data_IF_040642191529
#
_entry.id   IF_040642191529
#
_cell.length_a   1.000
_cell.length_b   1.000
_cell.length_c   1.000
_cell.angle_alpha   90.00
_cell.angle_beta   90.00
_cell.angle_gamma   90.00
#
_symmetry.space_group_name_H-M   'P 1'
#
loop_
_entity.id
_entity.type
_entity.pdbx_description
1 polymer ?
#
# COMPACT_ATOMS: atom_id res chain seq x y z
N UNK A 1 -7.28 -14.45 8.34
CA UNK A 1 -7.14 -13.99 6.75
C UNK A 1 -6.07 -14.18 5.83
N UNK A 2 -5.96 -14.11 4.38
CA UNK A 2 -5.23 -14.48 3.74
C UNK A 2 -3.71 -13.39 3.76
N UNK A 3 -2.69 -13.78 3.73
CA UNK A 3 -1.70 -12.93 3.97
C UNK A 3 -1.79 -11.46 2.49
N UNK A 4 -2.02 -11.46 1.58
CA UNK A 4 -2.42 -10.52 0.05
C UNK A 4 -3.62 -9.54 0.32
N UNK A 5 -4.53 -10.41 0.98
CA UNK A 5 -5.80 -9.51 1.87
C UNK A 5 -5.77 -8.57 3.00
N UNK A 6 -4.49 -9.11 3.49
CA UNK A 6 -3.53 -8.02 4.91
C UNK A 6 -3.05 -6.95 4.04
N UNK A 7 -2.25 -7.39 2.59
CA UNK A 7 -1.43 -6.00 2.19
C UNK A 7 -2.18 -5.10 1.31
N UNK A 8 -3.03 -5.97 1.23
CA UNK A 8 -4.10 -4.90 0.39
C UNK A 8 -4.58 -3.87 1.25
N UNK A 9 -5.36 -4.31 2.35
CA UNK A 9 -5.60 -3.63 3.26
C UNK A 9 -4.75 -2.57 4.02
N UNK A 10 -3.81 -2.45 4.29
CA UNK A 10 -2.54 -1.87 4.54
C UNK A 10 -2.53 -0.71 3.31
N UNK A 11 -2.18 -1.46 1.97
CA UNK A 11 -1.93 -0.64 1.07
C UNK A 11 -2.91 0.59 0.89
N UNK A 12 -4.14 0.37 0.97
CA UNK A 12 -5.48 1.36 1.24
C UNK A 12 -5.26 2.10 2.18
N UNK A 13 -4.89 1.82 3.59
CA UNK A 13 -4.86 2.76 4.45
C UNK A 13 -3.52 3.44 4.43
N UNK A 14 -2.20 3.47 3.63
CA UNK A 14 -1.45 4.29 3.91
C UNK A 14 -1.81 5.28 2.09
N UNK A 15 -2.54 4.94 1.10
CA UNK A 15 -3.09 5.49 0.31
C UNK A 15 -3.39 6.85 1.21
N UNK A 16 -4.86 5.85 1.98
CA UNK A 16 -6.13 7.10 2.38
C UNK A 16 -5.07 8.70 3.59
N UNK A 17 -4.23 7.47 4.44
CA UNK A 17 -3.29 8.34 5.52
C UNK A 17 -2.49 9.45 4.57
N UNK A 18 -1.85 9.17 3.66
CA UNK A 18 -0.93 10.01 2.62
C UNK A 18 -2.07 11.28 1.95
N UNK A 19 -3.08 10.89 1.35
CA UNK A 19 -4.19 11.65 0.96
C UNK A 19 -4.80 12.45 2.58
N UNK A 20 -5.22 12.17 3.24
CA UNK A 20 -5.67 13.03 4.29
C UNK A 20 -4.23 14.06 4.99
N UNK A 21 -3.27 13.64 4.80
CA UNK A 21 -2.51 14.35 5.42
C UNK A 21 -2.28 15.60 4.40
N UNK A 22 -2.59 15.07 2.86
CA UNK A 22 -1.90 16.70 1.75
C UNK A 22 -2.23 18.04 1.95
N UNK A 23 -3.46 17.99 3.28
CA UNK A 23 -4.46 19.15 3.76
C UNK A 23 -3.28 20.03 4.87
N UNK A 24 -2.67 19.42 5.43
CA UNK A 24 -1.70 20.16 6.66
C UNK A 24 -0.07 20.11 6.07
N UNK A 25 0.06 19.37 5.15
CA UNK A 25 1.22 19.42 4.44
C UNK A 25 1.25 20.22 2.89
N UNK A 26 0.99 21.09 2.48
CA UNK A 26 1.01 21.42 0.77
C UNK A 26 2.41 21.99 0.84
N UNK A 27 3.34 21.53 1.82
CA UNK A 27 4.95 21.60 1.04
C UNK A 27 5.00 20.34 0.84
N UNK A 28 4.70 19.32 0.93
CA UNK A 28 4.59 17.56 0.58
C UNK A 28 3.37 17.30 0.06
N UNK A 29 2.62 18.31 -0.60
CA UNK A 29 1.30 17.55 -1.43
C UNK A 29 1.90 16.86 -2.82
N UNK A 30 2.83 17.37 -3.22
CA UNK A 30 3.21 16.18 -4.68
C UNK A 30 3.34 14.97 -4.00
N UNK A 31 4.53 15.41 -3.24
CA UNK A 31 5.21 13.76 -2.62
C UNK A 31 4.21 13.05 -2.14
N UNK A 32 3.34 13.65 -1.20
CA UNK A 32 2.35 12.52 -0.78
C UNK A 32 1.08 11.81 -1.94
N UNK A 33 0.66 12.79 -2.80
CA UNK A 33 0.32 12.46 -3.88
C UNK A 33 0.96 11.60 -4.81
N UNK A 34 2.19 11.40 -5.12
CA UNK A 34 2.36 9.84 -5.60
C UNK A 34 2.83 8.89 -4.65
N UNK A 35 2.97 8.80 -3.56
CA UNK A 35 2.36 8.48 -2.50
C UNK A 35 1.04 7.35 -2.27
N UNK A 36 -0.24 8.29 -1.91
CA UNK A 36 -0.89 8.01 -2.50
C UNK A 36 -1.72 6.99 -3.54
N UNK A 37 -1.01 7.68 -5.02
CA UNK A 37 -1.49 6.81 -6.01
C UNK A 37 -0.63 5.65 -5.70
N UNK A 38 0.63 5.40 -6.41
CA UNK A 38 1.41 4.16 -5.91
C UNK A 38 0.53 2.96 -4.88
N UNK A 39 0.49 3.47 -3.75
CA UNK A 39 -0.21 3.02 -2.62
C UNK A 39 -1.57 2.34 -3.36
N UNK A 40 -2.08 3.55 -3.82
CA UNK A 40 -3.54 2.67 -4.63
C UNK A 40 -3.79 1.35 -5.63
N UNK A 41 -2.61 2.31 -6.42
CA UNK A 41 -2.19 1.38 -7.16
C UNK A 41 -1.54 -0.25 -6.85
N UNK A 42 -0.98 0.07 -5.94
CA UNK A 42 -0.38 -1.65 -5.41
C UNK A 42 -1.38 -2.25 -4.85
N UNK A 43 -2.69 -1.62 -4.28
CA UNK A 43 -4.06 -2.45 -3.72
C UNK A 43 -4.52 -2.91 -4.86
N UNK A 44 -4.63 -2.16 -5.82
CA UNK A 44 -5.48 -2.30 -7.14
C UNK A 44 -5.47 -4.23 -7.60
N UNK A 45 -3.52 -4.12 -7.74
CA UNK A 45 -3.10 -4.98 -8.16
C UNK A 45 -2.97 -6.41 -7.41
N UNK A 46 -2.78 -6.41 -6.13
CA UNK A 46 -3.50 -7.16 -4.97
C UNK A 46 -4.56 -7.76 -4.91
N UNK A 47 -5.33 -6.91 -5.12
CA UNK A 47 -6.92 -7.19 -5.56
C UNK A 47 -7.00 -8.56 -6.30
N UNK A 48 -7.00 -7.82 -7.81
CA UNK A 48 -7.13 -8.53 -9.12
C UNK A 48 -6.17 -10.05 -8.73
N UNK A 49 -4.70 -9.79 -8.20
CA UNK A 49 -4.23 -11.06 -7.75
C UNK A 49 -5.35 -12.18 -6.84
N UNK A 50 -5.87 -11.47 -5.70
CA UNK A 50 -6.67 -12.34 -5.31
C UNK A 50 -7.55 -12.69 -5.73
N UNK A 51 -8.21 -11.82 -6.61
CA UNK A 51 -9.45 -12.51 -7.50
C UNK A 51 -9.04 -13.68 -8.54
N UNK A 52 -8.10 -13.53 -9.10
CA UNK A 52 -7.48 -14.57 -10.24
C UNK A 52 -7.45 -15.78 -9.00
N UNK A 53 -6.96 -15.90 -8.01
CA UNK A 53 -6.39 -17.21 -7.66
C UNK A 53 -7.77 -17.55 -6.99
N UNK A 54 -8.72 -16.57 -6.53
CA UNK A 54 -10.12 -17.32 -6.24
C UNK A 54 -11.13 -17.97 -7.35
N UNK A 55 -10.90 -17.81 -8.71
CA UNK A 55 -11.64 -18.14 -9.54
C UNK A 55 -13.21 -17.78 -9.67
N UNK A 56 -13.22 -16.99 -9.50
CA UNK A 56 -14.69 -16.52 -8.71
C UNK A 56 -14.62 -14.87 -8.95
N UNK A 57 -15.97 -14.55 -10.01
CA UNK A 57 -16.35 -12.66 -10.06
C UNK A 57 -16.14 -12.35 -8.48
N UNK A 58 -15.45 -11.14 -8.55
CA UNK A 58 -15.32 -10.16 -7.26
C UNK A 58 -16.65 -9.91 -6.98
N UNK A 59 -17.32 -10.57 -6.00
CA UNK A 59 -18.21 -10.12 -4.82
C UNK A 59 -17.71 -8.67 -4.15
N UNK A 60 -18.25 -7.78 -4.75
CA UNK A 60 -18.38 -6.35 -4.68
C UNK A 60 -18.66 -5.86 -2.95
N UNK A 61 -18.28 -6.57 -1.91
CA UNK A 61 -19.02 -6.16 -0.44
C UNK A 61 -17.87 -4.92 -0.46
N UNK A 62 -18.46 -3.95 -0.77
CA UNK A 62 -17.91 -2.31 -0.21
C UNK A 62 -18.28 -2.14 1.26
N UNK A 63 -16.81 -2.43 1.85
CA UNK A 63 -17.20 -2.07 3.40
C UNK A 63 -16.10 -0.60 3.26
N UNK A 64 -16.91 0.29 3.89
CA UNK A 64 -17.03 1.97 4.05
C UNK A 64 -15.29 1.81 4.66
N UNK A 65 -14.15 1.92 4.32
CA UNK A 65 -13.15 2.12 5.65
C UNK A 65 -13.37 3.01 6.33
N UNK A 66 -12.68 2.78 7.70
CA UNK A 66 -12.42 4.04 8.62
C UNK A 66 -12.00 5.16 7.78
N UNK A 67 -12.68 6.33 8.06
CA UNK A 67 -12.21 7.76 7.78
C UNK A 67 -10.75 8.01 7.94
N UNK A 68 -10.23 7.81 7.14
CA UNK A 68 -8.34 8.41 7.25
C UNK A 68 -8.35 9.69 7.96
N UNK A 69 -7.37 9.35 8.89
CA UNK A 69 -7.19 10.86 9.25
C UNK A 69 -5.51 11.00 8.79
N UNK A 70 -5.26 12.52 8.81
CA UNK A 70 -4.09 13.02 8.42
C UNK A 70 -3.20 12.50 9.71
N UNK A 71 -1.93 11.76 9.49
CA UNK A 71 -0.64 11.36 10.11
C UNK A 71 0.50 12.28 10.19
N UNK A 72 1.41 12.01 11.19
CA UNK A 72 2.74 12.44 11.41
C UNK A 72 3.38 11.69 9.86
N UNK A 73 4.29 12.71 9.61
CA UNK A 73 5.24 12.45 8.77
C UNK A 73 6.39 11.21 8.79
N UNK A 74 6.53 11.34 10.03
CA UNK A 74 7.83 9.87 10.89
C UNK A 74 6.84 8.93 10.89
N UNK A 75 5.32 9.11 11.17
CA UNK A 75 4.30 7.25 11.38
C UNK A 75 4.01 7.37 9.96
N UNK A 76 4.18 7.94 8.86
CA UNK A 76 3.44 7.60 7.13
C UNK A 76 5.05 6.77 6.94
N UNK A 77 6.03 7.60 7.08
CA UNK A 77 7.49 6.66 7.10
C UNK A 77 7.39 5.48 7.32
N UNK A 78 7.25 5.20 9.21
CA UNK A 78 7.35 3.89 9.63
C UNK A 78 6.52 2.95 9.00
N UNK A 79 5.17 3.26 8.52
CA UNK A 79 4.24 2.41 8.18
C UNK A 79 4.48 1.93 6.41
N UNK A 80 5.30 2.95 5.93
CA UNK A 80 5.92 2.34 4.51
C UNK A 80 7.43 1.39 4.59
N UNK A 81 7.71 1.78 5.66
CA UNK A 81 8.75 0.69 6.32
C UNK A 81 8.49 -0.50 6.85
N UNK A 82 7.52 -0.57 7.52
CA UNK A 82 7.07 -1.68 7.74
C UNK A 82 6.08 -2.67 6.74
N UNK A 83 5.73 -1.78 5.66
CA UNK A 83 4.58 -2.74 4.63
C UNK A 83 5.94 -2.96 3.59
N UNK A 84 7.10 -2.36 3.39
CA UNK A 84 8.59 -2.84 2.64
C UNK A 84 8.74 -4.03 3.21
N UNK A 85 9.11 -4.20 5.00
CA UNK A 85 9.52 -5.30 5.18
C UNK A 85 8.75 -6.84 5.15
N UNK A 86 7.61 -6.36 5.08
CA UNK A 86 6.44 -6.91 5.29
C UNK A 86 6.19 -7.76 3.69
N UNK A 87 6.09 -7.07 2.95
CA UNK A 87 6.19 -7.16 1.57
C UNK A 87 7.46 -8.11 0.95
N UNK A 88 8.44 -7.63 1.57
CA UNK A 88 9.81 -8.33 0.54
C UNK A 88 9.66 -9.66 1.85
N UNK A 89 9.46 -9.84 2.93
CA UNK A 89 9.29 -11.23 3.65
C UNK A 89 8.28 -12.47 3.16
N UNK A 90 6.85 -11.46 2.56
CA UNK A 90 6.02 -12.09 2.18
C UNK A 90 6.58 -13.11 0.90
N UNK A 91 7.85 -11.62 0.06
CA UNK A 91 7.76 -12.28 -1.47
C UNK A 91 8.73 -13.44 -1.34
N UNK A 92 9.24 -13.99 -0.50
CA UNK A 92 10.21 -15.06 -0.30
C UNK A 92 9.79 -16.21 -0.24
N UNK A 93 8.21 -15.84 0.49
CA UNK A 93 7.37 -17.21 0.64
C UNK A 93 6.54 -17.69 -0.44
N UNK A 94 6.63 -16.87 -1.36
CA UNK A 94 5.90 -16.84 -2.78
C UNK A 94 6.38 -16.86 -3.69
N UNK A 95 6.30 -17.65 -5.06
CA UNK A 95 6.67 -18.07 -6.27
C UNK A 95 6.20 -16.73 -7.85
N UNK A 96 6.43 -17.17 -8.49
CA UNK A 96 6.35 -16.42 -9.41
C UNK A 96 5.91 -15.02 -10.13
N UNK A 97 4.38 -14.86 -10.50
CA UNK A 97 3.81 -13.35 -10.63
C UNK A 97 3.45 -12.99 -9.20
N UNK A 98 3.20 -13.45 -7.68
CA UNK A 98 3.10 -13.28 -6.51
C UNK A 98 4.18 -13.01 -5.77
N UNK A 99 5.59 -13.35 -5.85
CA UNK A 99 6.46 -13.14 -5.69
C UNK A 99 7.41 -11.68 -6.30
N UNK A 100 7.03 -11.72 -7.64
CA UNK A 100 7.22 -10.83 -8.00
C UNK A 100 6.95 -9.00 -8.13
N UNK A 101 5.53 -9.41 -7.86
CA UNK A 101 4.35 -8.06 -7.29
C UNK A 101 4.93 -7.60 -5.84
N UNK A 102 5.20 -8.86 -4.80
CA UNK A 102 5.44 -8.38 -3.62
C UNK A 102 6.90 -7.66 -3.55
N UNK A 103 7.96 -8.30 -4.30
CA UNK A 103 9.20 -7.27 -4.82
C UNK A 103 8.74 -6.33 -5.01
N UNK A 104 8.45 -6.27 -6.34
CA UNK A 104 8.11 -4.92 -6.49
C UNK A 104 7.49 -3.63 -5.49
N UNK A 105 6.23 -4.41 -4.73
CA UNK A 105 5.59 -3.32 -3.72
C UNK A 105 6.96 -2.97 -2.74
N UNK A 106 7.63 -4.07 -2.05
CA UNK A 106 8.78 -3.93 -1.32
C UNK A 106 9.83 -3.11 -1.92
N UNK A 107 10.23 -2.89 -2.78
CA UNK A 107 10.96 -2.18 -3.74
C UNK A 107 10.33 -0.38 -3.33
N UNK A 108 8.84 -0.21 -4.17
CA UNK A 108 8.54 0.92 -4.03
C UNK A 108 8.08 1.78 -2.83
N UNK A 109 7.73 0.74 -1.69
CA UNK A 109 8.03 0.91 -0.58
C UNK A 109 9.28 1.69 -0.04
N UNK A 110 10.23 1.17 -0.19
CA UNK A 110 11.48 1.78 0.14
C UNK A 110 11.84 2.64 -0.48
N UNK A 111 11.67 2.97 -1.75
CA UNK A 111 11.76 4.62 -2.37
C UNK A 111 11.03 5.31 -1.62
N UNK A 112 10.26 5.26 -1.64
CA UNK A 112 8.93 6.38 -1.26
C UNK A 112 9.30 6.61 0.11
N UNK A 113 9.32 5.79 1.00
CA UNK A 113 10.46 6.50 2.77
C UNK A 113 11.45 7.14 2.36
N UNK A 114 12.48 6.69 1.72
CA UNK A 114 13.79 7.47 1.16
C UNK A 114 14.12 8.60 0.73
N UNK A 115 12.98 8.81 -0.91
CA UNK A 115 13.52 9.75 -1.23
C UNK A 115 11.89 10.99 -1.83
N UNK A 116 11.10 10.41 -1.13
CA UNK A 116 9.97 11.20 -1.25
C UNK A 116 9.62 11.94 0.01
N UNK A 117 9.78 11.22 1.25
CA UNK A 117 9.65 11.70 2.50
C UNK A 117 10.92 12.17 3.33
N UNK A 118 11.11 13.34 3.83
CA UNK A 118 11.66 14.74 4.63
C UNK A 118 12.68 13.75 6.10
#
# INVERSE_FOLDING_TARGET
MDALTEQARLARRDAANATATIAGRPDLAAALGVIAAERTAHADALDEEIARAASTPPSSTTTTPPAAAPVPIDQLRADLASAQRDAGKLARTQSGYRAGLLGSISAACAAQQVVLLP
#
